data_IF_422755697602
#
_entry.id   IF_422755697602
#
_cell.length_a   1.000
_cell.length_b   1.000
_cell.length_c   1.000
_cell.angle_alpha   90.00
_cell.angle_beta   90.00
_cell.angle_gamma   90.00
#
_symmetry.space_group_name_H-M   'P 1'
#
loop_
_entity.id
_entity.type
_entity.pdbx_description
1 polymer ?
#
# COMPACT_ATOMS: atom_id res chain seq x y z
N UNK A 1 4.71 -8.28 14.67
CA UNK A 1 3.53 -6.85 14.21
C UNK A 1 5.15 -6.13 14.56
N UNK A 2 5.91 -5.66 15.56
CA UNK A 2 6.92 -4.86 15.48
C UNK A 2 7.72 -5.02 14.63
N UNK A 3 8.01 -5.67 13.87
CA UNK A 3 8.95 -5.75 12.40
C UNK A 3 8.22 -4.95 11.40
N UNK A 4 6.93 -4.50 11.33
CA UNK A 4 5.95 -4.22 10.24
C UNK A 4 5.95 -2.40 10.84
N UNK A 5 6.38 -2.58 12.49
CA UNK A 5 6.41 -0.98 12.68
C UNK A 5 7.39 -0.26 12.39
N UNK A 6 8.83 -0.80 12.40
CA UNK A 6 9.78 -0.04 11.96
C UNK A 6 9.96 -0.07 10.34
N UNK A 7 9.20 -0.77 9.84
CA UNK A 7 9.13 -0.56 8.14
C UNK A 7 8.02 0.50 8.02
N UNK A 8 6.73 0.78 8.85
CA UNK A 8 6.19 2.10 8.83
C UNK A 8 6.55 3.05 8.97
N UNK A 9 7.51 3.23 10.07
CA UNK A 9 8.51 4.14 10.58
C UNK A 9 9.69 4.55 9.46
N UNK A 10 10.11 3.89 8.86
CA UNK A 10 11.11 3.86 8.04
C UNK A 10 10.36 5.07 6.22
N UNK A 11 9.44 4.38 5.79
CA UNK A 11 8.47 4.81 4.64
C UNK A 11 7.74 6.10 4.98
N UNK A 12 7.65 6.30 6.30
CA UNK A 12 6.67 7.52 6.83
C UNK A 12 8.07 8.40 6.83
N UNK A 13 9.18 8.04 7.53
CA UNK A 13 10.35 9.15 7.32
C UNK A 13 10.78 10.08 6.09
N UNK A 14 10.55 8.34 4.82
CA UNK A 14 11.07 8.85 3.70
C UNK A 14 9.98 9.46 3.03
N UNK A 15 8.54 9.44 3.36
CA UNK A 15 7.82 10.41 2.79
C UNK A 15 7.74 11.93 3.05
N UNK A 16 7.99 12.06 4.42
CA UNK A 16 8.22 13.52 4.72
C UNK A 16 9.23 13.87 4.73
N UNK A 17 10.92 13.19 4.77
CA UNK A 17 11.64 13.85 3.70
C UNK A 17 11.92 13.90 2.42
N UNK A 18 11.11 13.09 1.30
CA UNK A 18 10.35 13.75 -0.22
C UNK A 18 9.29 14.61 -0.22
N UNK A 19 8.78 14.93 0.96
CA UNK A 19 7.99 15.42 0.59
C UNK A 19 8.83 17.50 1.06
N UNK A 20 9.53 17.25 2.49
CA UNK A 20 10.21 18.37 2.64
C UNK A 20 11.39 19.47 2.04
N UNK A 21 12.00 18.19 0.66
CA UNK A 21 12.46 18.80 -0.33
C UNK A 21 12.03 19.37 -0.88
N UNK A 22 10.48 19.18 -1.44
CA UNK A 22 9.52 19.54 -2.21
C UNK A 22 8.88 20.90 -2.07
N UNK A 23 9.30 21.43 -0.93
CA UNK A 23 9.02 22.70 -0.22
C UNK A 23 8.62 23.93 -0.95
N UNK A 24 7.43 24.53 -1.38
CA UNK A 24 7.30 25.22 -2.00
C UNK A 24 6.57 24.97 -3.86
N UNK A 25 6.67 23.87 -3.89
CA UNK A 25 6.91 23.08 -5.55
C UNK A 25 4.95 22.51 -4.86
N UNK A 26 4.50 22.06 -6.46
CA UNK A 26 3.57 21.56 -6.34
C UNK A 26 3.62 20.28 -6.35
N UNK A 27 3.42 19.74 -5.44
CA UNK A 27 2.99 18.08 -5.35
C UNK A 27 1.40 17.27 -5.40
N UNK A 28 1.69 16.71 -6.34
CA UNK A 28 0.44 15.28 -6.64
C UNK A 28 0.47 14.45 -5.13
N UNK A 29 -0.42 15.14 -4.20
CA UNK A 29 -0.51 14.55 -3.16
C UNK A 29 -1.16 12.57 -3.09
N UNK A 30 -1.62 12.59 -4.23
CA UNK A 30 -2.60 11.12 -4.42
C UNK A 30 -1.10 9.94 -4.93
N UNK A 31 -0.28 11.23 -5.93
CA UNK A 31 0.59 10.37 -6.12
C UNK A 31 1.55 9.60 -5.13
N UNK A 32 1.77 10.65 -4.17
CA UNK A 32 2.63 10.33 -2.96
C UNK A 32 2.10 9.20 -2.05
N UNK A 33 0.86 9.15 -1.86
CA UNK A 33 -0.01 7.90 -1.15
C UNK A 33 0.30 6.80 -1.83
N UNK A 34 0.25 6.97 -3.51
CA UNK A 34 0.27 5.69 -3.96
C UNK A 34 1.84 5.03 -3.39
N UNK A 35 2.90 6.02 -3.77
CA UNK A 35 4.39 5.74 -3.58
C UNK A 35 4.55 5.05 -1.83
N UNK A 36 4.08 5.72 -1.25
CA UNK A 36 4.41 4.99 0.12
C UNK A 36 3.18 3.83 0.12
N UNK A 37 2.08 3.59 -0.46
CA UNK A 37 1.91 1.93 -0.38
C UNK A 37 2.19 1.17 -1.21
N UNK A 38 3.45 1.66 -1.98
CA UNK A 38 3.64 0.48 -3.10
C UNK A 38 5.47 0.62 -1.90
N UNK A 39 6.16 1.39 -2.03
CA UNK A 39 7.26 1.54 -1.52
C UNK A 39 8.08 0.28 -1.04
N UNK A 40 7.63 -0.29 -0.15
CA UNK A 40 8.33 -1.27 0.46
C UNK A 40 9.18 -2.34 -0.30
N UNK A 41 8.80 -2.41 -1.14
CA UNK A 41 10.36 -3.04 -1.97
C UNK A 41 10.80 -2.41 -3.17
N UNK A 42 9.97 -1.23 -3.82
CA UNK A 42 9.98 -0.48 -5.04
C UNK A 42 10.51 0.62 -4.73
N UNK A 43 11.31 0.94 -3.79
CA UNK A 43 11.57 2.34 -3.43
C UNK A 43 11.25 3.57 -4.42
N UNK A 44 9.74 3.40 -4.38
CA UNK A 44 8.93 4.64 -5.43
C UNK A 44 9.03 5.96 -4.40
N UNK A 45 9.17 5.98 -3.25
CA UNK A 45 8.94 7.23 -2.44
C UNK A 45 10.64 8.03 -2.33
N UNK A 46 11.77 7.38 -2.81
CA UNK A 46 13.27 8.02 -2.47
C UNK A 46 13.23 8.56 -4.18
N UNK A 47 12.91 7.65 -5.33
CA UNK A 47 12.80 7.88 -6.66
C UNK A 47 11.99 9.35 -6.83
N UNK A 48 10.87 9.22 -5.89
CA UNK A 48 9.76 10.50 -5.97
C UNK A 48 8.66 10.01 -7.34
N UNK A 49 9.15 8.72 -7.73
CA UNK A 49 8.27 8.74 -8.79
C UNK A 49 8.14 6.81 -9.24
N UNK A 50 7.42 6.30 -9.67
CA UNK A 50 7.56 4.85 -10.48
C UNK A 50 8.23 4.84 -11.36
N UNK A 51 9.39 4.60 -11.18
CA UNK A 51 10.68 3.94 -11.68
C UNK A 51 10.33 2.52 -12.23
N UNK A 52 9.22 1.59 -12.07
CA UNK A 52 9.21 0.63 -12.99
C UNK A 52 7.99 0.27 -13.47
N UNK A 53 7.24 1.87 -13.58
CA UNK A 53 5.85 1.43 -14.34
C UNK A 53 4.33 0.12 -13.72
N UNK A 54 5.15 -0.23 -12.47
CA UNK A 54 3.97 -1.06 -11.85
C UNK A 54 2.85 -0.44 -11.58
N UNK A 55 2.58 0.85 -11.16
CA UNK A 55 1.27 1.37 -10.83
C UNK A 55 0.25 1.17 -12.34
N UNK A 56 0.98 1.93 -13.42
CA UNK A 56 0.36 2.16 -14.30
C UNK A 56 0.08 0.52 -15.13
N UNK A 57 0.69 -0.20 -14.98
CA UNK A 57 0.67 -1.92 -14.96
C UNK A 57 -0.54 -2.47 -14.51
N UNK A 58 -0.44 -1.83 -13.23
CA UNK A 58 -1.81 -2.70 -12.49
C UNK A 58 -2.44 -1.44 -12.86
N UNK A 59 -3.21 -0.41 -12.72
CA UNK A 59 -3.94 0.14 -13.34
C UNK A 59 -4.51 -0.16 -15.01
N UNK A 60 -3.72 -0.72 -15.81
CA UNK A 60 -4.20 -0.61 -17.12
C UNK A 60 -4.71 -2.23 -16.92
N UNK A 61 -4.66 -3.37 -16.03
CA UNK A 61 -4.20 -4.68 -16.24
C UNK A 61 -5.85 -4.55 -15.31
N UNK A 62 -6.05 -3.68 -14.43
CA UNK A 62 -7.50 -3.87 -13.76
C UNK A 62 -8.54 -3.23 -15.10
N UNK A 63 -8.18 -2.25 -15.66
CA UNK A 63 -9.21 -1.29 -16.75
C UNK A 63 -9.07 -2.35 -17.85
N UNK A 64 -8.57 -3.38 -18.41
CA UNK A 64 -8.57 -4.58 -18.92
C UNK A 64 -9.56 -6.10 -18.24
N UNK A 65 -9.23 -5.95 -16.83
CA UNK A 65 -9.81 -6.78 -16.40
C UNK A 65 -11.37 -6.45 -16.19
N UNK A 66 -11.81 -5.27 -16.13
CA UNK A 66 -13.35 -4.71 -15.97
C UNK A 66 -14.44 -5.60 -16.66
N UNK A 67 -13.98 -5.59 -18.05
CA UNK A 67 -15.27 -6.33 -18.58
C UNK A 67 -15.32 -7.93 -18.31
N UNK A 68 -14.01 -8.37 -18.16
CA UNK A 68 -14.07 -9.37 -17.65
C UNK A 68 -15.17 -9.76 -16.49
N UNK A 69 -15.03 -8.51 -15.43
CA UNK A 69 -15.89 -8.64 -14.41
C UNK A 69 -17.60 -8.86 -14.90
N UNK A 70 -18.14 -8.31 -15.90
CA UNK A 70 -19.08 -8.28 -16.70
C UNK A 70 -19.61 -10.02 -17.47
N UNK A 71 -18.18 -10.22 -17.21
CA UNK A 71 -18.87 -11.43 -17.90
C UNK A 71 -18.32 -12.87 -17.93
N UNK A 72 -18.45 -13.32 -16.65
CA UNK A 72 -17.32 -14.43 -16.27
C UNK A 72 -17.37 -15.53 -16.69
N UNK A 73 -18.51 -16.13 -17.20
CA UNK A 73 -18.40 -17.20 -17.79
C UNK A 73 -17.48 -17.33 -19.35
N UNK A 74 -17.23 -15.88 -19.76
CA UNK A 74 -15.96 -16.13 -21.00
C UNK A 74 -14.44 -15.97 -20.68
N UNK A 75 -14.58 -16.47 -18.85
CA UNK A 75 -12.91 -16.38 -18.67
C UNK A 75 -12.26 -17.84 -18.86
N UNK A 76 -12.89 -18.89 -18.97
CA UNK A 76 -12.56 -20.20 -19.52
C UNK A 76 -12.02 -19.77 -20.96
N UNK A 77 -12.55 -19.45 -22.05
CA UNK A 77 -12.47 -19.20 -22.98
C UNK A 77 -11.18 -18.27 -23.50
N UNK A 78 -11.10 -17.12 -22.83
CA UNK A 78 -9.92 -16.49 -22.99
C UNK A 78 -8.48 -16.65 -23.09
N UNK A 79 -8.04 -17.79 -22.93
CA UNK A 79 -6.80 -18.95 -23.38
C UNK A 79 -6.60 -19.04 -24.59
N UNK A 80 -7.81 -19.14 -25.39
CA UNK A 80 -8.21 -19.15 -26.73
C UNK A 80 -8.15 -17.80 -27.47
N UNK A 81 -7.69 -16.80 -26.96
CA UNK A 81 -7.86 -15.32 -28.14
C UNK A 81 -6.03 -14.95 -27.73
N UNK A 82 -5.59 -14.89 -28.71
CA UNK A 82 -4.93 -14.37 -28.69
C UNK A 82 -4.74 -12.29 -28.05
N UNK A 83 -3.59 -12.30 -26.93
CA UNK A 83 -3.53 -11.13 -26.64
C UNK A 83 -4.08 -11.06 -25.21
N UNK A 84 -5.84 -11.77 -25.49
CA UNK A 84 -6.35 -11.09 -24.39
C UNK A 84 -6.25 -11.97 -22.84
N UNK A 85 -5.21 -12.37 -22.64
CA UNK A 85 -4.47 -12.45 -21.61
C UNK A 85 -2.64 -12.17 -21.12
N UNK A 86 -3.14 -10.96 -22.35
CA UNK A 86 -1.26 -10.79 -21.97
C UNK A 86 -0.67 -9.93 -20.97
N UNK A 87 -1.33 -9.08 -20.77
CA UNK A 87 -1.33 -7.94 -19.73
C UNK A 87 -1.75 -8.72 -17.96
N UNK A 88 -2.55 -10.05 -17.93
CA UNK A 88 -2.54 -11.12 -16.82
C UNK A 88 -1.25 -11.36 -17.33
N UNK A 89 -1.13 -12.16 -18.33
CA UNK A 89 0.52 -13.08 -18.22
C UNK A 89 1.59 -12.10 -17.64
N UNK A 90 2.14 -10.54 -18.23
CA UNK A 90 2.77 -9.96 -18.11
C UNK A 90 2.80 -9.59 -16.24
N UNK A 91 1.78 -9.45 -15.69
CA UNK A 91 1.56 -9.82 -14.27
C UNK A 91 2.22 -10.63 -13.64
N UNK A 92 1.75 -11.77 -14.04
CA UNK A 92 2.07 -12.83 -13.29
C UNK A 92 3.67 -12.96 -13.28
N UNK A 93 4.39 -12.50 -14.33
CA UNK A 93 6.33 -11.95 -14.25
C UNK A 93 6.57 -11.53 -13.57
N UNK A 94 5.63 -10.52 -13.01
CA UNK A 94 6.32 -9.56 -12.32
C UNK A 94 6.22 -10.26 -11.10
N UNK A 95 5.32 -10.87 -10.93
CA UNK A 95 4.72 -11.70 -9.30
C UNK A 95 5.47 -12.71 -9.35
N UNK A 96 5.81 -13.67 -9.84
CA UNK A 96 7.09 -14.56 -10.56
C UNK A 96 8.68 -14.22 -10.05
N UNK A 97 8.78 -13.05 -10.50
CA UNK A 97 10.18 -12.44 -10.60
C UNK A 97 10.22 -11.37 -8.52
N UNK A 98 9.53 -11.18 -7.96
CA UNK A 98 9.50 -10.94 -6.92
C UNK A 98 9.62 -11.84 -5.73
N UNK A 99 8.67 -12.86 -5.85
CA UNK A 99 9.01 -14.38 -5.12
C UNK A 99 9.80 -14.82 -5.56
N UNK A 100 10.52 -15.37 -6.17
CA UNK A 100 12.03 -15.60 -6.82
C UNK A 100 13.22 -15.11 -5.97
N UNK A 101 13.17 -13.56 -5.85
CA UNK A 101 14.02 -12.74 -5.61
C UNK A 101 14.18 -12.76 -4.11
N UNK A 102 12.36 -12.53 -3.70
CA UNK A 102 12.23 -12.75 -1.89
C UNK A 102 12.50 -14.27 -1.48
N UNK A 103 12.77 -15.82 -2.48
CA UNK A 103 13.08 -16.78 -1.86
C UNK A 103 14.40 -17.13 -1.72
N UNK A 104 15.43 -16.05 -2.93
CA UNK A 104 17.24 -16.09 -2.78
C UNK A 104 17.04 -15.50 -1.93
N UNK A 105 16.64 -14.64 -1.38
CA UNK A 105 17.31 -13.44 -0.33
C UNK A 105 16.88 -13.65 1.10
N UNK A 106 16.20 -14.42 1.40
CA UNK A 106 16.12 -15.15 2.56
C UNK A 106 15.21 -14.08 3.11
N UNK A 107 14.60 -14.20 4.66
CA UNK A 107 14.03 -13.31 5.44
C UNK A 107 14.46 -13.42 6.61
N UNK A 108 14.77 -12.58 7.45
CA UNK A 108 14.97 -12.20 9.11
C UNK A 108 13.81 -12.15 9.68
N UNK A 109 12.96 -11.93 9.02
CA UNK A 109 11.47 -11.77 9.75
C UNK A 109 10.33 -12.20 9.28
N UNK A 110 9.69 -13.11 9.66
CA UNK A 110 8.28 -13.87 9.31
C UNK A 110 7.36 -13.04 8.43
N UNK A 111 7.80 -12.54 7.10
CA UNK A 111 6.75 -11.88 6.08
C UNK A 111 5.82 -12.50 5.91
N UNK A 112 4.86 -11.55 4.60
CA UNK A 112 3.72 -12.61 4.17
C UNK A 112 4.06 -13.86 3.37
N UNK A 113 5.23 -13.52 2.59
CA UNK A 113 5.77 -14.53 1.79
C UNK A 113 6.21 -16.02 2.95
N UNK A 114 6.91 -15.81 3.98
CA UNK A 114 7.23 -16.80 5.09
C UNK A 114 6.12 -17.67 5.95
N UNK A 115 4.68 -17.19 5.19
CA UNK A 115 3.32 -17.74 5.11
C UNK A 115 2.88 -18.17 3.70
N UNK A 116 3.05 -17.58 3.37
CA UNK A 116 2.47 -18.30 2.01
C UNK A 116 3.54 -19.08 1.90
N UNK A 117 4.52 -19.66 1.62
CA UNK A 117 5.55 -20.68 1.16
C UNK A 117 5.52 -21.54 2.01
N UNK A 118 4.68 -21.80 3.24
CA UNK A 118 4.66 -22.83 4.41
C UNK A 118 6.10 -22.94 4.75
N UNK A 119 6.89 -21.73 5.16
CA UNK A 119 7.93 -21.77 5.75
C UNK A 119 8.37 -22.12 7.24
N UNK A 120 6.86 -21.79 8.04
CA UNK A 120 6.71 -22.59 9.19
C UNK A 120 6.68 -24.10 9.42
N UNK A 121 5.79 -24.39 8.19
CA UNK A 121 5.91 -26.06 8.55
C UNK A 121 4.57 -26.27 9.24
N UNK A 122 3.57 -25.70 9.06
CA UNK A 122 2.02 -25.72 9.89
C UNK A 122 1.35 -26.50 8.29
N UNK A 123 1.79 -26.42 7.36
CA UNK A 123 0.65 -27.09 5.93
C UNK A 123 1.29 -28.31 5.91
N UNK A 124 0.79 -29.26 5.40
CA UNK A 124 0.93 -30.98 5.08
C UNK A 124 1.34 -30.72 3.77
N UNK A 125 1.09 -30.01 2.93
CA UNK A 125 1.84 -29.62 1.30
C UNK A 125 2.50 -28.50 0.96
N UNK A 126 3.41 -28.08 0.68
CA UNK A 126 4.32 -27.10 0.31
C UNK A 126 3.04 -26.92 -0.75
N UNK A 127 2.81 -25.17 -0.79
CA UNK A 127 2.28 -24.23 -2.06
C UNK A 127 3.69 -24.53 -3.07
N UNK A 128 3.35 -24.55 -4.83
CA UNK A 128 4.04 -24.15 -6.14
C UNK A 128 4.48 -22.32 -5.72
N UNK A 129 5.71 -22.24 -6.49
CA UNK A 129 6.19 -20.71 -6.37
C UNK A 129 5.12 -19.73 -7.44
N UNK A 130 4.51 -20.55 -8.40
CA UNK A 130 3.82 -19.90 -9.20
C UNK A 130 2.66 -19.47 -8.21
N UNK A 131 1.84 -20.08 -7.44
CA UNK A 131 0.81 -19.95 -6.60
C UNK A 131 1.21 -18.86 -5.51
N UNK A 132 2.00 -19.16 -5.13
CA UNK A 132 2.73 -17.66 -4.03
C UNK A 132 2.93 -16.86 -4.49
N UNK A 133 3.38 -16.67 -6.14
CA UNK A 133 3.71 -15.27 -6.69
C UNK A 133 2.25 -14.35 -6.91
N UNK A 134 0.74 -15.45 -7.48
CA UNK A 134 -0.29 -14.68 -7.66
C UNK A 134 -0.63 -14.30 -6.30
N UNK A 135 -0.58 -15.40 -5.20
CA UNK A 135 -0.69 -14.67 -4.01
C UNK A 135 -0.56 -13.53 -3.51
N UNK A 136 0.85 -13.71 -3.39
CA UNK A 136 1.20 -12.52 -3.07
C UNK A 136 1.11 -10.98 -3.47
N UNK A 137 1.16 -11.58 -5.05
CA UNK A 137 1.06 -10.05 -5.78
C UNK A 137 -0.54 -9.92 -5.76
N UNK A 138 -1.73 -9.89 -5.47
CA UNK A 138 -2.96 -10.12 -5.37
C UNK A 138 -2.76 -9.12 -3.78
N UNK A 139 -2.27 -9.78 -2.88
CA UNK A 139 -2.01 -8.95 -1.27
C UNK A 139 -1.32 -7.60 -1.46
N UNK A 140 0.03 -7.46 -2.83
CA UNK A 140 -0.11 -6.21 -2.67
C UNK A 140 -0.69 -5.27 -3.44
N UNK A 141 -1.40 -5.77 -4.44
CA UNK A 141 -2.54 -5.03 -5.32
C UNK A 141 -3.75 -4.45 -4.50
N UNK A 142 -4.29 -5.33 -4.11
CA UNK A 142 -5.34 -5.30 -3.09
C UNK A 142 -4.69 -4.00 -1.48
N UNK A 143 -3.77 -4.47 -1.20
CA UNK A 143 -3.38 -3.98 -0.08
C UNK A 143 -2.85 -2.36 -0.74
N UNK A 144 -1.64 -2.15 -1.05
CA UNK A 144 -1.55 -0.84 -1.96
C UNK A 144 -2.81 -0.13 -2.69
N UNK A 145 -3.51 -0.20 -3.57
CA UNK A 145 -4.12 0.33 -4.25
C UNK A 145 -5.06 0.68 -3.38
N UNK A 146 -5.82 0.24 -2.39
CA UNK A 146 -6.52 0.71 -1.30
C UNK A 146 -6.45 1.27 -0.65
N UNK A 147 -5.01 1.34 0.07
CA UNK A 147 -4.08 2.36 1.18
C UNK A 147 -4.56 3.40 0.38
N UNK A 148 -3.53 3.58 -0.64
CA UNK A 148 -3.37 4.78 -1.40
C UNK A 148 -4.54 5.75 -1.65
N UNK A 149 -5.61 5.10 -2.14
CA UNK A 149 -6.92 5.96 -2.21
C UNK A 149 -7.14 6.12 -1.18
N UNK A 150 -7.80 5.38 -0.19
CA UNK A 150 -7.91 5.86 1.47
C UNK A 150 -7.02 7.28 1.66
N UNK A 151 -5.90 6.90 1.78
CA UNK A 151 -4.95 8.33 1.94
C UNK A 151 -5.52 9.93 1.05
N UNK A 152 -5.19 8.77 0.09
CA UNK A 152 -5.30 10.45 -0.89
C UNK A 152 -6.47 11.36 -0.76
N UNK A 153 -7.85 10.54 -0.28
CA UNK A 153 -9.13 10.78 0.06
C UNK A 153 -9.01 11.58 1.33
N UNK A 154 -8.33 11.00 2.02
CA UNK A 154 -8.39 11.29 4.01
C UNK A 154 -7.51 12.94 3.95
N UNK A 155 -6.57 13.07 3.12
CA UNK A 155 -5.60 14.42 2.66
C UNK A 155 -6.31 15.67 1.93
N UNK A 156 -7.11 15.01 0.95
CA UNK A 156 -8.03 15.85 -0.33
C UNK A 156 -8.90 16.33 1.05
N UNK A 157 -9.77 15.67 1.94
CA UNK A 157 -10.64 16.41 2.68
C UNK A 157 -9.91 17.28 3.66
N UNK A 158 -9.07 16.68 4.57
CA UNK A 158 -8.28 17.92 5.27
C UNK A 158 -7.69 19.06 4.37
N UNK A 159 -6.93 19.22 3.25
CA UNK A 159 -6.12 20.31 3.29
C UNK A 159 -7.91 21.05 2.32
N UNK A 160 -9.22 20.41 2.43
CA UNK A 160 -10.07 21.22 1.86
C UNK A 160 -10.86 21.59 3.13
N UNK A 161 -10.89 21.03 4.26
CA UNK A 161 -11.51 21.71 5.37
C UNK A 161 -10.33 22.12 6.29
N UNK A 162 -9.73 23.35 6.32
CA UNK A 162 -9.17 23.39 7.15
C UNK A 162 -9.25 23.46 8.52
N UNK A 163 -10.45 23.83 9.27
CA UNK A 163 -10.75 23.56 10.06
C UNK A 163 -11.06 22.30 10.80
N UNK A 164 -10.74 20.93 10.12
CA UNK A 164 -11.14 19.97 10.75
C UNK A 164 -9.31 19.34 10.25
N UNK A 165 -8.66 20.10 9.88
CA UNK A 165 -7.28 19.34 10.02
C UNK A 165 -6.90 20.39 11.14
N UNK A 166 -7.19 21.01 11.47
CA UNK A 166 -6.27 22.26 12.54
C UNK A 166 -6.84 21.48 13.53
N UNK A 167 -7.92 21.13 13.76
CA UNK A 167 -8.13 20.40 15.29
C UNK A 167 -7.75 18.64 15.05
N UNK A 168 -7.32 18.63 14.09
CA UNK A 168 -7.12 17.10 14.30
C UNK A 168 -5.39 17.60 14.84
N UNK A 169 -4.53 18.67 14.23
CA UNK A 169 -3.48 18.93 14.62
C UNK A 169 -3.54 19.18 16.23
N UNK A 170 -4.71 19.91 16.88
CA UNK A 170 -4.49 20.01 18.41
C UNK A 170 -4.30 18.42 18.69
N UNK A 171 -5.00 17.56 18.07
CA UNK A 171 -5.10 16.54 19.10
C UNK A 171 -3.71 15.79 19.11
N UNK A 172 -3.04 16.10 17.89
CA UNK A 172 -1.89 15.41 17.49
C UNK A 172 -0.73 16.10 18.54
N UNK A 173 -0.63 17.38 18.66
CA UNK A 173 0.15 18.32 19.41
C UNK A 173 0.02 18.17 20.60
N UNK A 174 -1.74 17.57 21.37
CA UNK A 174 -1.88 17.21 22.81
C UNK A 174 -0.90 16.11 22.86
N UNK A 175 -1.25 14.91 22.06
CA UNK A 175 -0.78 13.51 22.19
C UNK A 175 0.69 13.57 22.48
N UNK A 176 1.12 14.16 21.34
CA UNK A 176 2.60 14.37 21.26
C UNK A 176 3.29 15.35 21.20
N UNK A 177 3.65 16.53 22.46
CA UNK A 177 4.66 18.14 22.82
C UNK A 177 5.55 18.18 22.23
N UNK A 178 5.84 18.94 21.84
CA UNK A 178 6.47 19.78 20.51
C UNK A 178 8.10 18.88 21.08
N UNK A 179 8.50 18.43 20.06
CA UNK A 179 9.91 17.67 19.56
C UNK A 179 9.80 16.29 20.07
N UNK A 180 8.42 15.46 20.26
CA UNK A 180 8.49 13.99 20.39
C UNK A 180 7.94 13.90 18.89
N UNK A 181 9.00 12.76 18.04
CA UNK A 181 8.23 12.36 17.26
C UNK A 181 7.06 11.35 17.25
N UNK A 182 6.15 11.30 16.62
CA UNK A 182 4.49 10.14 16.91
C UNK A 182 5.23 9.24 16.48
N UNK A 183 6.36 9.20 15.67
CA UNK A 183 6.52 7.43 15.03
C UNK A 183 6.82 6.51 15.90
N UNK A 184 7.59 7.40 17.45
CA UNK A 184 8.14 6.81 18.13
C UNK A 184 6.73 5.18 19.14
N UNK A 185 5.74 6.08 19.07
CA UNK A 185 4.42 5.09 19.61
C UNK A 185 3.05 4.92 18.58
N UNK A 186 3.38 3.96 17.60
CA UNK A 186 2.15 3.99 16.78
C UNK A 186 1.39 3.14 17.47
N UNK A 187 1.19 2.59 19.15
CA UNK A 187 -0.22 2.34 19.56
C UNK A 187 -0.71 3.38 20.05
N UNK A 188 -0.11 4.44 20.52
CA UNK A 188 -0.72 5.38 21.04
C UNK A 188 -1.22 6.21 20.04
N UNK A 189 -1.11 6.59 18.48
CA UNK A 189 -1.58 7.02 17.44
C UNK A 189 -3.10 6.05 17.14
N UNK A 190 -3.06 4.65 17.52
CA UNK A 190 -4.31 3.98 17.06
C UNK A 190 -5.44 4.64 18.45
N UNK A 191 -4.97 5.24 19.01
CA UNK A 191 -6.03 5.21 20.59
C UNK A 191 -6.51 6.94 20.14
N UNK A 192 -6.20 7.53 18.98
CA UNK A 192 -6.60 9.23 19.05
C UNK A 192 -7.74 8.85 18.40
N UNK A 193 -8.65 9.66 19.28
CA UNK A 193 -10.34 9.28 18.30
C UNK A 193 -10.78 10.43 17.48
N UNK A 194 -10.47 11.02 17.35
CA UNK A 194 -10.29 12.03 16.22
C UNK A 194 -9.51 11.77 14.91
N UNK A 195 -8.19 11.33 15.23
CA UNK A 195 -7.45 10.60 13.91
C UNK A 195 -8.27 10.06 13.82
N UNK A 196 -8.95 8.59 14.25
CA UNK A 196 -9.74 7.90 13.81
C UNK A 196 -10.92 8.07 13.41
N UNK A 197 -11.29 8.76 13.70
CA UNK A 197 -12.94 9.04 13.33
C UNK A 197 -12.51 10.12 11.83
N UNK A 198 -11.54 10.58 11.04
CA UNK A 198 -11.00 11.10 10.36
C UNK A 198 -11.11 10.05 9.39
N UNK A 199 -10.26 9.01 9.64
CA UNK A 199 -9.75 7.75 9.03
C UNK A 199 -10.63 6.99 8.98
N UNK A 200 -11.87 6.49 9.48
CA UNK A 200 -12.88 6.00 8.77
C UNK A 200 -14.22 6.88 8.29
N UNK A 201 -13.92 8.60 7.82
CA UNK A 201 -14.93 9.21 7.37
C UNK A 201 -16.14 9.53 7.86
N UNK A 202 -16.16 9.18 8.94
CA UNK A 202 -17.38 9.73 10.34
C UNK A 202 -17.41 11.03 9.99
N UNK A 203 -18.41 11.81 10.00
CA UNK A 203 -18.23 13.09 10.20
C UNK A 203 -18.29 13.35 11.78
N UNK A 204 -17.15 14.72 12.32
CA UNK A 204 -16.11 14.55 13.25
C UNK A 204 -17.35 15.12 14.53
N UNK A 205 -18.62 15.54 14.24
CA UNK A 205 -19.75 15.94 14.68
C UNK A 205 -20.36 14.89 16.27
N UNK A 206 -19.52 13.66 15.60
CA UNK A 206 -20.32 12.59 16.91
C UNK A 206 -19.52 12.17 17.96
N UNK A 207 -18.19 12.66 18.35
CA UNK A 207 -17.63 12.40 19.38
C UNK A 207 -17.87 13.56 20.48
N UNK A 208 -19.28 13.24 20.41
CA UNK A 208 -19.41 14.00 22.27
C UNK A 208 -20.10 13.12 22.92
#
# INVERSE_FOLDING_TARGET
MKYYEEVIKEETGNLIQGLRERKLKKVDISAWMSFLSFSYDLRMLQDGMDTHGLSQQIEKALIEGTWISHVPWLVPFLKYLPSASKSWEDMKVIGEKLVKRRAHDGSVHPDIFHYLMNEDGQEITKPIIEVCAIDGMLALIAGSDTAATALSHLWYYLLGHPTYFNQLRVEIDKDFPFGEDPLIDLAKLGTMSYLNACIEGLHPTKAE
#
